data_IF_616973445210
#
_entry.id   IF_616973445210
#
_cell.length_a   1.000
_cell.length_b   1.000
_cell.length_c   1.000
_cell.angle_alpha   90.00
_cell.angle_beta   90.00
_cell.angle_gamma   90.00
#
_symmetry.space_group_name_H-M   'P 1'
#
loop_
_entity.id
_entity.type
_entity.pdbx_description
1 polymer ?
#
# COMPACT_ATOMS: atom_id res chain seq x y z
N UNK A 1 12.02 41.07 6.59
CA UNK A 1 13.34 41.57 5.39
C UNK A 1 12.75 42.10 4.39
N UNK A 2 13.14 43.16 3.79
CA UNK A 2 12.80 43.47 2.55
C UNK A 2 12.87 42.37 0.99
N UNK A 3 12.53 42.21 0.76
CA UNK A 3 12.79 41.19 -0.44
C UNK A 3 12.82 41.62 -1.92
N UNK A 4 14.00 41.92 -2.10
CA UNK A 4 15.25 42.35 -2.98
C UNK A 4 14.26 42.05 -4.12
N UNK A 5 13.83 42.97 -5.44
CA UNK A 5 13.67 42.16 -6.28
C UNK A 5 14.57 41.73 -7.03
N UNK A 6 15.13 40.63 -7.65
CA UNK A 6 15.97 39.63 -9.02
C UNK A 6 15.25 41.21 -10.28
N UNK A 7 16.72 40.59 -11.08
CA UNK A 7 16.77 41.54 -12.53
C UNK A 7 15.66 41.03 -13.12
N UNK A 8 15.61 40.21 -13.80
CA UNK A 8 14.42 39.06 -14.30
C UNK A 8 12.95 39.70 -13.52
N UNK A 9 12.21 40.22 -12.28
CA UNK A 9 11.54 40.26 -12.48
C UNK A 9 11.11 41.97 -12.24
N UNK A 10 12.14 42.81 -12.02
CA UNK A 10 12.57 44.24 -12.13
C UNK A 10 11.60 44.44 -14.11
N UNK A 11 12.54 43.39 -14.87
CA UNK A 11 12.36 43.45 -16.05
C UNK A 11 11.43 43.07 -16.79
N UNK A 12 10.34 41.93 -16.38
CA UNK A 12 9.40 41.51 -16.43
C UNK A 12 8.42 42.58 -16.08
N UNK A 13 8.47 43.04 -15.20
CA UNK A 13 7.00 43.95 -14.53
C UNK A 13 7.37 45.35 -15.19
N UNK A 14 8.68 45.87 -15.86
CA UNK A 14 8.29 47.19 -17.03
C UNK A 14 7.59 46.46 -18.01
N UNK A 15 7.98 45.26 -18.35
CA UNK A 15 7.60 44.72 -20.10
C UNK A 15 5.92 44.89 -19.52
N UNK A 16 5.68 43.79 -18.89
CA UNK A 16 4.31 43.71 -18.81
C UNK A 16 3.63 45.23 -18.46
N UNK A 17 4.25 46.35 -17.64
CA UNK A 17 3.21 47.42 -17.59
C UNK A 17 2.90 48.05 -19.53
N UNK A 18 4.60 48.44 -19.64
CA UNK A 18 4.69 48.96 -20.89
C UNK A 18 4.46 48.34 -22.01
N UNK A 19 3.91 46.94 -22.26
CA UNK A 19 3.49 46.65 -23.53
C UNK A 19 2.51 46.94 -24.28
N UNK A 20 1.69 47.61 -23.43
CA UNK A 20 0.24 48.22 -24.49
C UNK A 20 0.88 49.45 -25.21
N UNK A 21 1.49 50.27 -24.34
CA UNK A 21 1.92 51.61 -24.78
C UNK A 21 3.19 51.90 -25.72
N UNK A 22 4.17 50.57 -25.89
CA UNK A 22 4.79 50.11 -27.11
C UNK A 22 3.72 50.05 -28.38
N UNK A 23 2.83 49.06 -27.91
CA UNK A 23 2.03 48.65 -29.00
C UNK A 23 1.48 49.50 -29.87
N UNK A 24 0.85 50.96 -29.02
CA UNK A 24 -0.02 51.79 -29.41
C UNK A 24 0.77 53.13 -30.34
N UNK A 25 1.63 52.74 -30.54
CA UNK A 25 2.93 53.65 -31.33
C UNK A 25 2.11 53.84 -32.68
N UNK A 26 1.52 55.35 -32.69
CA UNK A 26 0.97 55.62 -33.99
C UNK A 26 2.15 56.82 -34.37
N UNK A 27 2.27 56.89 -35.85
CA UNK A 27 3.64 57.43 -36.83
C UNK A 27 2.91 58.86 -36.41
N UNK A 28 1.36 58.92 -36.47
CA UNK A 28 1.15 60.16 -36.92
C UNK A 28 0.39 61.25 -36.29
N UNK A 29 0.33 60.53 -34.30
CA UNK A 29 -0.16 61.53 -33.60
C UNK A 29 1.14 60.97 -32.67
N UNK A 30 1.88 62.20 -32.97
CA UNK A 30 3.43 62.23 -31.44
C UNK A 30 3.03 62.50 -30.03
N UNK A 31 2.73 61.02 -29.49
CA UNK A 31 2.90 61.09 -28.32
C UNK A 31 4.32 60.63 -27.50
N UNK A 32 5.36 59.83 -28.57
CA UNK A 32 6.50 59.98 -28.02
C UNK A 32 7.75 59.97 -29.64
N UNK A 33 8.99 60.33 -29.60
CA UNK A 33 9.97 61.12 -30.88
C UNK A 33 10.46 59.59 -31.59
N UNK A 34 10.57 58.47 -30.87
CA UNK A 34 11.13 57.14 -31.50
C UNK A 34 9.91 55.90 -30.68
N UNK A 35 9.87 54.63 -32.16
CA UNK A 35 8.86 53.51 -31.60
C UNK A 35 9.54 52.80 -30.57
N UNK A 36 11.24 52.61 -30.89
CA UNK A 36 11.79 51.47 -29.91
C UNK A 36 12.03 51.92 -28.09
N UNK A 37 12.67 52.99 -28.06
CA UNK A 37 12.73 53.48 -26.67
C UNK A 37 10.86 54.04 -26.04
N UNK A 38 10.72 53.37 -25.10
CA UNK A 38 9.01 53.79 -24.29
C UNK A 38 9.93 54.15 -23.33
N UNK A 39 9.14 55.76 -22.93
CA UNK A 39 9.42 56.32 -21.64
C UNK A 39 8.87 55.36 -20.30
N UNK A 40 9.11 55.56 -18.83
CA UNK A 40 8.95 54.28 -17.55
C UNK A 40 8.89 55.53 -17.07
N UNK A 41 7.79 55.66 -16.14
CA UNK A 41 7.95 55.92 -14.71
C UNK A 41 8.67 54.69 -13.84
N UNK A 42 9.79 55.17 -12.95
CA UNK A 42 10.08 54.72 -11.94
C UNK A 42 9.21 54.32 -10.90
N UNK A 43 8.87 55.40 -10.58
CA UNK A 43 7.67 55.12 -9.13
C UNK A 43 6.53 54.57 -9.38
N UNK A 44 5.77 54.08 -10.70
CA UNK A 44 4.77 52.79 -10.99
C UNK A 44 5.41 51.90 -10.62
N UNK A 45 6.77 51.59 -11.26
CA UNK A 45 7.67 49.68 -10.58
C UNK A 45 7.90 49.51 -9.74
N UNK A 46 8.43 50.98 -8.71
CA UNK A 46 8.67 50.93 -7.25
C UNK A 46 7.73 50.54 -6.33
N UNK A 47 6.36 50.93 -6.87
CA UNK A 47 5.15 50.72 -6.58
C UNK A 47 4.67 49.52 -6.49
N UNK A 48 4.67 48.62 -7.64
CA UNK A 48 4.41 47.64 -8.14
C UNK A 48 5.41 45.80 -7.51
N UNK A 49 6.62 46.49 -7.25
CA UNK A 49 7.53 45.66 -6.60
C UNK A 49 7.99 46.01 -5.36
N UNK A 50 7.17 46.89 -4.60
CA UNK A 50 7.14 46.99 -3.13
C UNK A 50 8.50 47.77 -2.50
N UNK A 51 9.03 48.54 -3.01
CA UNK A 51 10.78 48.61 -2.83
C UNK A 51 10.61 50.47 -3.51
N UNK A 52 11.63 51.19 -3.11
CA UNK A 52 12.18 52.31 -3.57
C UNK A 52 12.34 52.79 -4.98
N UNK A 53 11.81 53.57 -5.45
CA UNK A 53 12.05 54.30 -6.92
C UNK A 53 13.21 54.57 -6.82
N UNK A 54 14.31 54.90 -5.74
CA UNK A 54 15.66 55.42 -6.40
C UNK A 54 16.53 53.66 -6.79
N UNK A 55 15.64 53.00 -6.11
CA UNK A 55 16.79 51.52 -6.01
C UNK A 55 16.40 50.57 -7.34
N UNK A 56 14.95 51.53 -8.36
CA UNK A 56 14.80 51.24 -9.22
C UNK A 56 15.53 51.75 -10.39
N UNK A 57 15.61 53.29 -10.43
CA UNK A 57 16.07 53.48 -11.45
C UNK A 57 17.76 53.46 -11.10
N UNK A 58 18.41 53.36 -9.72
CA UNK A 58 19.91 52.90 -9.93
C UNK A 58 20.31 51.94 -10.79
N UNK A 59 19.09 50.29 -10.20
CA UNK A 59 19.09 49.28 -10.81
C UNK A 59 18.87 49.21 -12.45
N UNK A 60 18.23 49.99 -12.98
CA UNK A 60 18.33 50.31 -14.22
C UNK A 60 19.45 50.81 -14.89
N UNK A 61 20.30 51.76 -14.30
CA UNK A 61 21.21 53.21 -15.25
C UNK A 61 22.64 52.06 -14.24
N UNK A 62 22.66 51.94 -14.00
CA UNK A 62 23.94 51.72 -12.95
C UNK A 62 24.20 49.74 -13.55
N UNK A 63 23.47 49.45 -13.20
CA UNK A 63 23.59 47.51 -13.57
C UNK A 63 23.03 46.90 -14.52
N UNK A 64 21.80 47.25 -14.98
CA UNK A 64 21.00 46.64 -15.87
C UNK A 64 21.35 47.10 -17.35
N UNK A 65 21.51 48.30 -17.30
CA UNK A 65 22.01 49.37 -19.17
C UNK A 65 23.63 48.34 -19.03
N UNK A 66 24.25 49.01 -18.32
CA UNK A 66 25.80 48.20 -18.02
C UNK A 66 25.85 47.10 -18.91
N UNK A 67 25.08 46.15 -18.11
CA UNK A 67 25.32 44.88 -18.34
C UNK A 67 24.40 44.43 -19.59
N UNK A 68 23.40 44.63 -20.37
CA UNK A 68 22.96 44.24 -21.16
C UNK A 68 22.92 45.37 -22.03
N UNK A 69 23.82 46.50 -22.49
CA UNK A 69 24.01 47.21 -23.42
C UNK A 69 24.83 46.89 -24.58
N UNK A 70 25.40 46.48 -25.78
CA UNK A 70 26.05 46.24 -26.40
C UNK A 70 26.11 47.57 -27.75
N UNK A 71 27.81 47.06 -28.31
CA UNK A 71 28.34 47.91 -29.52
C UNK A 71 27.74 47.38 -30.62
N UNK A 72 27.12 48.16 -31.46
CA UNK A 72 27.24 47.87 -33.15
C UNK A 72 28.39 48.65 -33.60
N UNK A 73 28.50 47.14 -35.08
CA UNK A 73 30.24 47.45 -35.69
C UNK A 73 30.18 49.33 -36.17
N UNK A 74 29.06 49.92 -36.14
CA UNK A 74 29.69 51.19 -36.32
C UNK A 74 29.85 52.12 -34.92
N UNK A 75 29.98 51.51 -33.84
CA UNK A 75 30.86 51.42 -32.93
C UNK A 75 29.82 52.81 -31.84
N UNK A 76 28.17 52.55 -32.52
CA UNK A 76 27.48 52.73 -31.71
C UNK A 76 26.92 52.18 -30.58
N UNK A 77 26.81 52.52 -29.26
CA UNK A 77 26.14 52.04 -27.97
C UNK A 77 24.48 51.62 -27.87
N UNK A 78 24.06 50.11 -28.28
CA UNK A 78 22.70 50.40 -27.79
C UNK A 78 22.67 50.31 -26.26
N UNK A 79 21.56 51.05 -25.78
CA UNK A 79 21.50 51.13 -24.53
C UNK A 79 20.28 50.44 -24.16
N UNK A 80 20.45 50.14 -22.81
CA UNK A 80 18.57 48.75 -22.48
C UNK A 80 18.17 49.90 -21.76
N UNK A 81 18.57 50.51 -21.36
CA UNK A 81 18.16 52.08 -20.30
C UNK A 81 18.70 53.31 -20.58
N UNK A 82 17.81 54.55 -21.14
CA UNK A 82 18.39 55.57 -21.29
C UNK A 82 17.78 56.74 -20.24
N UNK A 83 18.53 58.03 -19.71
CA UNK A 83 17.82 58.93 -18.99
C UNK A 83 17.28 59.56 -19.76
N UNK A 84 17.54 59.82 -21.21
CA UNK A 84 17.04 60.98 -21.72
C UNK A 84 17.05 60.86 -23.52
N UNK A 85 16.16 60.02 -24.06
CA UNK A 85 16.23 60.26 -25.43
C UNK A 85 15.32 61.01 -26.28
N UNK A 86 15.92 62.15 -26.89
CA UNK A 86 14.65 63.07 -28.44
C UNK A 86 13.58 63.66 -26.93
N UNK A 87 13.95 64.05 -25.64
CA UNK A 87 13.59 64.55 -24.61
C UNK A 87 12.23 63.56 -23.78
N UNK A 88 12.29 62.66 -24.17
CA UNK A 88 11.59 61.48 -23.12
C UNK A 88 12.50 61.14 -21.96
N UNK A 89 12.45 61.09 -20.70
CA UNK A 89 13.18 60.90 -19.55
C UNK A 89 12.80 59.69 -19.01
N UNK A 90 13.62 59.30 -18.58
CA UNK A 90 13.92 57.83 -18.44
C UNK A 90 13.38 57.09 -19.37
N UNK A 91 13.74 56.39 -20.49
CA UNK A 91 13.23 55.41 -21.63
C UNK A 91 14.09 54.05 -21.59
N UNK A 92 13.20 53.17 -21.95
CA UNK A 92 13.59 51.86 -22.12
C UNK A 92 13.82 51.20 -23.49
N UNK A 93 15.05 50.47 -24.36
CA UNK A 93 14.58 50.16 -25.09
C UNK A 93 13.74 48.93 -25.23
N UNK A 94 12.37 48.88 -25.80
CA UNK A 94 11.74 47.83 -25.83
C UNK A 94 11.98 46.57 -26.63
N UNK A 95 12.45 46.56 -27.31
CA UNK A 95 12.63 45.24 -28.33
C UNK A 95 13.75 44.52 -27.31
N UNK A 96 15.15 45.37 -26.92
CA UNK A 96 16.32 44.86 -26.46
C UNK A 96 15.79 43.95 -24.93
N UNK A 97 14.97 45.16 -24.13
CA UNK A 97 14.30 44.30 -22.81
C UNK A 97 13.19 42.89 -23.22
N UNK A 98 12.49 43.37 -24.28
CA UNK A 98 11.61 41.87 -24.50
C UNK A 98 12.72 40.68 -24.92
N UNK A 99 13.76 40.72 -25.30
CA UNK A 99 14.56 39.86 -25.59
C UNK A 99 15.57 39.39 -24.34
N UNK A 100 16.34 40.36 -23.81
CA UNK A 100 16.58 40.02 -22.41
C UNK A 100 15.29 39.35 -21.15
N UNK A 101 14.21 39.46 -21.01
CA UNK A 101 13.65 39.03 -20.36
C UNK A 101 12.84 37.69 -21.35
N UNK A 102 12.71 37.45 -22.22
CA UNK A 102 13.11 35.58 -22.68
C UNK A 102 14.05 35.14 -22.25
N UNK A 103 15.08 35.82 -22.66
CA UNK A 103 16.63 34.74 -21.77
C UNK A 103 16.70 34.43 -20.63
N UNK A 104 16.38 35.72 -19.72
CA UNK A 104 16.33 35.05 -18.61
C UNK A 104 15.47 33.90 -17.92
N UNK A 105 13.83 34.23 -18.84
CA UNK A 105 12.64 33.35 -18.59
C UNK A 105 13.27 32.05 -18.68
N UNK A 106 13.45 31.65 -20.17
CA UNK A 106 13.99 30.52 -20.25
C UNK A 106 15.35 30.01 -19.48
N UNK A 107 16.28 31.05 -19.12
CA UNK A 107 17.55 30.57 -17.90
C UNK A 107 16.91 29.94 -16.75
N UNK A 108 15.99 31.11 -15.93
CA UNK A 108 15.40 30.32 -15.11
C UNK A 108 14.30 29.16 -14.90
N UNK A 109 13.96 28.61 -16.54
CA UNK A 109 13.06 27.26 -16.69
C UNK A 109 14.18 26.52 -16.41
N UNK A 110 15.78 26.47 -17.01
CA UNK A 110 16.62 25.43 -17.34
C UNK A 110 16.45 25.23 -16.29
N UNK A 111 16.93 25.85 -14.85
CA UNK A 111 17.63 25.37 -13.62
C UNK A 111 16.84 24.77 -12.32
N UNK A 112 15.76 25.85 -13.11
CA UNK A 112 14.09 25.10 -11.82
C UNK A 112 13.10 23.82 -11.67
N UNK A 113 12.99 23.78 -12.99
CA UNK A 113 12.23 22.72 -14.13
C UNK A 113 12.92 21.54 -13.61
N UNK A 114 14.77 21.27 -13.67
CA UNK A 114 15.05 19.75 -13.45
C UNK A 114 14.63 19.82 -11.73
N UNK A 115 15.37 21.05 -10.84
CA UNK A 115 14.90 20.71 -9.49
C UNK A 115 13.45 20.27 -9.08
N UNK A 116 12.62 21.13 -9.54
CA UNK A 116 11.04 20.94 -9.30
C UNK A 116 10.57 19.18 -9.68
N UNK A 117 11.20 18.92 -10.50
CA UNK A 117 11.22 17.35 -11.00
C UNK A 117 11.88 16.33 -10.09
N UNK A 118 13.21 16.47 -9.69
CA UNK A 118 13.27 15.72 -8.74
C UNK A 118 13.09 15.75 -7.41
N UNK A 119 12.54 16.87 -7.12
CA UNK A 119 11.64 16.81 -5.87
C UNK A 119 10.01 15.97 -5.89
N UNK A 120 9.49 16.28 -6.60
CA UNK A 120 8.16 15.58 -7.19
C UNK A 120 8.60 14.04 -6.88
N UNK A 121 9.61 13.40 -7.79
CA UNK A 121 10.14 12.35 -7.70
C UNK A 121 10.80 11.87 -6.30
N UNK A 122 11.54 12.02 -5.29
CA UNK A 122 11.68 12.05 -4.18
C UNK A 122 10.54 12.28 -3.65
N UNK A 123 9.40 12.60 -3.55
CA UNK A 123 8.19 12.72 -2.47
C UNK A 123 7.85 11.42 -3.33
N UNK A 124 7.52 11.14 -4.19
CA UNK A 124 6.75 9.96 -4.90
C UNK A 124 7.41 8.56 -4.49
N UNK A 125 8.97 8.53 -4.31
CA UNK A 125 9.70 7.45 -3.68
C UNK A 125 9.39 7.18 -2.65
N UNK A 126 9.09 8.43 -1.66
CA UNK A 126 8.55 7.93 -0.17
C UNK A 126 6.91 7.73 -0.09
N UNK A 127 6.34 8.00 -0.81
CA UNK A 127 4.68 7.92 -0.63
C UNK A 127 4.24 6.89 -1.37
N UNK A 128 4.75 6.24 -1.73
CA UNK A 128 4.48 4.98 -2.80
C UNK A 128 4.09 4.02 -1.64
N UNK A 129 5.47 3.66 -1.25
CA UNK A 129 5.71 2.54 -0.04
C UNK A 129 4.66 2.96 1.13
N UNK A 130 5.10 4.25 1.50
CA UNK A 130 4.17 4.67 2.58
C UNK A 130 2.68 4.01 2.39
N UNK A 131 1.72 4.88 1.24
CA UNK A 131 0.21 4.28 0.49
C UNK A 131 0.49 2.38 0.99
N UNK A 132 1.76 1.99 0.29
CA UNK A 132 1.68 0.63 0.20
C UNK A 132 1.55 0.29 1.60
N UNK A 133 1.68 0.52 2.35
CA UNK A 133 1.91 0.24 4.28
C UNK A 133 0.39 0.52 4.83
N UNK A 134 -0.18 1.29 4.38
CA UNK A 134 -1.32 2.10 5.12
C UNK A 134 -2.41 0.71 3.73
N UNK A 135 -2.28 0.32 3.36
CA UNK A 135 -3.15 -0.15 2.81
C UNK A 135 -3.85 -1.42 3.78
N UNK A 136 -5.48 -1.72 3.77
CA UNK A 136 -5.81 -3.07 4.41
C UNK A 136 -5.39 -4.36 4.46
N UNK A 137 -5.50 -4.84 5.26
CA UNK A 137 -4.67 -6.84 5.53
C UNK A 137 -5.42 -7.00 4.43
N UNK A 138 -4.98 -7.70 3.23
CA UNK A 138 -5.27 -8.72 2.68
C UNK A 138 -5.44 -10.21 4.12
N UNK A 139 -6.68 -10.32 3.98
CA UNK A 139 -7.11 -11.55 4.57
C UNK A 139 -6.45 -12.86 3.75
N UNK A 140 -5.94 -13.43 4.57
CA UNK A 140 -5.75 -14.93 4.03
C UNK A 140 -6.69 -15.93 3.56
N UNK A 141 -7.77 -16.24 4.37
CA UNK A 141 -8.53 -16.85 4.25
C UNK A 141 -9.58 -16.81 4.88
N UNK A 142 -10.72 -17.18 5.06
CA UNK A 142 -12.13 -17.58 5.61
C UNK A 142 -12.70 -18.76 6.20
N UNK A 143 -12.33 -19.41 7.11
CA UNK A 143 -12.55 -20.85 7.42
C UNK A 143 -14.26 -21.02 8.00
N UNK A 144 -15.31 -21.48 7.53
CA UNK A 144 -16.35 -21.53 7.63
C UNK A 144 -17.13 -22.35 7.87
N UNK A 145 -17.29 -23.48 9.20
CA UNK A 145 -17.01 -24.73 9.65
C UNK A 145 -18.66 -25.06 10.06
N UNK A 146 -18.76 -26.49 9.45
CA UNK A 146 -20.20 -26.97 9.57
C UNK A 146 -20.13 -28.11 10.03
N UNK A 147 -20.12 -28.60 11.09
CA UNK A 147 -19.75 -29.56 11.88
C UNK A 147 -21.22 -30.49 12.56
N UNK A 148 -21.17 -31.57 11.36
CA UNK A 148 -21.94 -32.32 11.92
C UNK A 148 -21.06 -33.51 12.71
N UNK A 149 -21.52 -34.08 13.78
CA UNK A 149 -21.24 -35.03 14.34
C UNK A 149 -22.19 -36.53 14.21
N UNK A 150 -21.12 -37.62 13.76
CA UNK A 150 -22.16 -38.52 13.55
C UNK A 150 -21.51 -39.75 14.38
N UNK A 151 -22.11 -40.77 15.06
CA UNK A 151 -22.07 -41.69 15.77
C UNK A 151 -22.21 -42.90 14.60
N UNK A 152 -21.70 -43.77 14.52
CA UNK A 152 -21.73 -45.38 14.01
C UNK A 152 -21.64 -46.49 14.80
N UNK A 153 -22.06 -46.95 15.84
CA UNK A 153 -21.75 -48.70 15.87
C UNK A 153 -22.38 -49.62 14.95
N UNK A 154 -21.06 -50.19 14.61
CA UNK A 154 -21.75 -51.37 13.43
C UNK A 154 -20.76 -52.89 14.35
N UNK A 155 -22.37 -53.76 14.76
CA UNK A 155 -22.17 -55.41 14.62
C UNK A 155 -21.80 -55.79 15.82
N UNK A 156 -22.77 -56.76 16.14
CA UNK A 156 -21.97 -57.85 17.30
C UNK A 156 -21.70 -57.69 18.39
N UNK A 157 -22.31 -56.63 19.39
CA UNK A 157 -22.84 -56.58 21.26
C UNK A 157 -21.64 -56.40 21.92
N UNK A 158 -20.10 -56.01 20.82
CA UNK A 158 -19.44 -55.60 21.19
C UNK A 158 -18.78 -54.51 20.70
N UNK A 159 -18.93 -52.89 21.53
CA UNK A 159 -18.43 -51.73 20.63
C UNK A 159 -17.04 -51.66 20.50
N UNK A 160 -16.75 -52.50 19.50
CA UNK A 160 -15.08 -51.74 18.88
C UNK A 160 -14.72 -50.66 18.41
N UNK A 161 -15.16 -49.93 17.54
CA UNK A 161 -15.03 -48.49 16.82
C UNK A 161 -15.86 -47.31 17.04
N UNK A 162 -15.67 -46.96 17.96
CA UNK A 162 -16.98 -44.92 18.27
C UNK A 162 -15.70 -44.15 16.87
N UNK A 163 -16.56 -44.19 15.71
CA UNK A 163 -16.37 -43.37 15.29
C UNK A 163 -16.60 -41.78 15.06
N UNK A 164 -15.51 -40.85 15.10
CA UNK A 164 -16.36 -39.24 15.07
C UNK A 164 -15.67 -39.04 13.68
N UNK A 165 -17.05 -38.06 13.30
CA UNK A 165 -16.81 -37.94 11.70
C UNK A 165 -17.47 -36.45 11.49
N UNK A 166 -16.48 -35.20 11.62
CA UNK A 166 -16.83 -34.13 12.04
C UNK A 166 -16.60 -33.57 9.87
N UNK A 167 -17.64 -32.58 9.71
CA UNK A 167 -17.46 -32.13 8.35
C UNK A 167 -17.38 -30.87 9.34
N UNK A 168 -16.80 -30.04 8.13
CA UNK A 168 -15.95 -28.29 8.04
C UNK A 168 -16.43 -28.01 7.02
N UNK A 169 -15.90 -26.53 6.36
CA UNK A 169 -15.64 -26.34 5.03
C UNK A 169 -14.52 -25.01 5.40
N UNK A 170 -13.66 -25.29 4.49
CA UNK A 170 -12.55 -24.22 4.35
C UNK A 170 -12.62 -23.40 3.23
N UNK A 171 -12.78 -21.63 3.31
CA UNK A 171 -12.73 -20.84 2.39
C UNK A 171 -11.24 -20.03 2.41
N UNK A 172 -10.63 -20.23 1.01
CA UNK A 172 -9.29 -19.47 0.63
C UNK A 172 -10.11 -17.75 0.49
N UNK A 173 -10.28 -16.88 0.77
CA UNK A 173 -10.92 -15.30 0.36
C UNK A 173 -9.47 -14.86 0.39
N UNK A 174 -8.47 -14.97 0.53
CA UNK A 174 -7.13 -14.41 0.05
C UNK A 174 -6.56 -14.71 -1.23
N UNK A 175 -5.68 -13.25 -1.91
CA UNK A 175 -5.13 -13.92 -2.99
C UNK A 175 -3.88 -14.43 -2.96
N UNK A 176 -3.69 -15.55 -1.59
CA UNK A 176 -2.78 -15.98 -1.94
C UNK A 176 -2.71 -17.59 -1.68
N UNK A 177 -2.47 -18.52 -2.37
CA UNK A 177 -2.91 -19.90 -2.04
C UNK A 177 -2.55 -20.35 -0.99
N UNK A 178 -3.34 -20.92 0.52
CA UNK A 178 -2.82 -21.81 1.53
C UNK A 178 -2.52 -23.13 1.24
N UNK A 179 -1.33 -23.54 1.43
CA UNK A 179 -1.19 -25.18 1.73
C UNK A 179 -1.68 -25.55 3.53
N UNK A 180 -2.20 -26.52 3.09
CA UNK A 180 -2.74 -26.65 4.49
C UNK A 180 -1.99 -28.37 4.38
N UNK A 181 -1.07 -28.55 5.56
CA UNK A 181 0.15 -30.02 5.79
C UNK A 181 -0.17 -31.00 6.52
N UNK A 182 -1.25 -30.73 7.67
CA UNK A 182 -2.35 -31.70 8.45
C UNK A 182 -3.21 -31.08 9.09
N UNK A 183 -4.34 -31.98 9.11
CA UNK A 183 -5.47 -31.45 10.30
C UNK A 183 -5.33 -32.28 11.69
N UNK A 184 -6.06 -31.67 13.09
CA UNK A 184 -6.07 -32.62 14.14
C UNK A 184 -7.24 -31.93 14.71
N UNK A 185 -7.99 -33.12 15.21
CA UNK A 185 -8.93 -32.75 16.17
C UNK A 185 -7.67 -32.53 17.85
N UNK A 186 -8.39 -31.66 18.48
CA UNK A 186 -7.49 -31.65 19.79
C UNK A 186 -8.91 -31.52 20.78
N UNK A 187 -8.99 -32.69 21.76
CA UNK A 187 -9.75 -32.73 22.66
C UNK A 187 -9.44 -32.13 23.75
N UNK A 188 -10.22 -31.37 24.98
CA UNK A 188 -9.53 -31.01 26.41
C UNK A 188 -10.85 -31.44 27.53
N UNK A 189 -10.61 -32.11 28.20
CA UNK A 189 -11.81 -31.76 29.13
C UNK A 189 -11.60 -31.22 30.06
N UNK A 190 -12.74 -30.58 31.19
CA UNK A 190 -12.93 -29.49 32.32
C UNK A 190 -11.89 -30.29 33.01
N UNK A 191 -11.09 -31.79 33.28
CA UNK A 191 -10.00 -32.06 34.20
C UNK A 191 -8.60 -31.92 33.44
N UNK A 192 -8.30 -31.05 32.32
CA UNK A 192 -7.32 -31.35 32.07
C UNK A 192 -6.79 -32.29 30.74
N UNK A 193 -7.78 -33.22 30.88
CA UNK A 193 -7.56 -34.54 30.07
C UNK A 193 -6.81 -33.63 28.81
N UNK A 194 -6.28 -34.30 28.07
CA UNK A 194 -5.80 -33.78 26.37
C UNK A 194 -6.08 -35.23 25.60
N UNK A 195 -6.83 -34.91 24.14
CA UNK A 195 -6.21 -36.14 23.85
C UNK A 195 -6.40 -35.79 21.96
N UNK A 196 -5.55 -36.29 21.22
CA UNK A 196 -5.05 -35.80 19.64
C UNK A 196 -5.89 -36.93 18.76
N UNK A 197 -7.01 -36.78 17.87
CA UNK A 197 -7.13 -37.52 16.73
C UNK A 197 -6.77 -36.90 15.51
N UNK A 198 -6.77 -37.97 14.91
CA UNK A 198 -5.98 -38.05 13.28
C UNK A 198 -7.16 -37.82 12.39
N UNK A 199 -6.92 -37.87 10.75
CA UNK A 199 -7.75 -38.33 9.88
C UNK A 199 -7.24 -39.38 9.52
N UNK A 200 -8.32 -41.02 9.50
CA UNK A 200 -8.22 -41.92 9.18
C UNK A 200 -8.53 -42.28 7.64
N UNK A 201 -7.20 -42.04 6.70
CA UNK A 201 -8.08 -42.70 4.99
C UNK A 201 -8.31 -43.72 4.78
N UNK A 202 -9.22 -44.49 4.39
CA UNK A 202 -9.63 -45.47 3.66
C UNK A 202 -8.14 -46.34 3.10
N UNK A 203 -7.84 -47.39 4.40
CA UNK A 203 -6.69 -48.43 3.58
C UNK A 203 -7.72 -49.82 3.49
N UNK A 204 -7.99 -50.88 2.77
CA UNK A 204 -7.95 -51.59 2.72
C UNK A 204 -7.89 -52.67 4.35
N UNK A 205 -8.87 -53.33 4.86
CA UNK A 205 -8.24 -54.46 5.80
C UNK A 205 -7.28 -55.13 5.97
N UNK A 206 -6.95 -55.27 4.33
CA UNK A 206 -5.95 -56.29 4.07
C UNK A 206 -4.78 -55.82 4.28
N UNK A 207 -4.18 -54.83 3.88
CA UNK A 207 -3.13 -54.32 3.94
C UNK A 207 -2.61 -53.74 5.46
N UNK A 208 -3.65 -53.74 6.27
CA UNK A 208 -3.16 -53.65 8.02
C UNK A 208 -2.34 -55.07 8.82
N UNK A 209 -2.63 -56.22 7.77
CA UNK A 209 -2.57 -57.07 8.33
C UNK A 209 -1.23 -58.17 8.00
N UNK A 210 -0.52 -57.41 7.21
CA UNK A 210 0.80 -58.25 6.79
C UNK A 210 1.98 -57.12 6.56
N UNK A 211 2.06 -56.44 7.71
CA UNK A 211 3.29 -55.32 7.80
C UNK A 211 3.71 -55.08 9.41
N UNK A 212 4.95 -55.14 9.59
CA UNK A 212 5.74 -55.03 10.65
C UNK A 212 5.94 -53.82 11.00
N UNK A 213 6.22 -52.65 10.34
CA UNK A 213 6.05 -51.19 10.63
C UNK A 213 5.53 -50.27 10.84
N UNK A 214 4.05 -50.63 11.65
CA UNK A 214 3.27 -49.39 12.79
C UNK A 214 3.69 -49.63 13.93
N UNK A 215 4.17 -48.02 14.26
CA UNK A 215 4.57 -48.17 15.97
C UNK A 215 2.83 -48.27 16.68
N UNK A 216 3.39 -47.67 18.06
CA UNK A 216 2.19 -48.27 18.89
C UNK A 216 1.19 -46.90 19.04
N UNK A 217 1.40 -45.97 17.65
CA UNK A 217 0.41 -45.23 17.02
C UNK A 217 -0.28 -45.42 15.68
N UNK A 218 0.34 -46.38 14.97
CA UNK A 218 -0.48 -46.73 13.68
C UNK A 218 -0.27 -45.77 12.62
N UNK A 219 1.09 -45.05 13.04
CA UNK A 219 1.63 -44.74 11.87
C UNK A 219 2.78 -45.09 10.97
N UNK A 220 2.58 -44.87 9.56
CA UNK A 220 3.53 -45.13 9.06
C UNK A 220 5.00 -44.33 9.10
N UNK A 221 6.47 -45.03 9.24
CA UNK A 221 7.63 -43.75 9.23
C UNK A 221 7.65 -43.40 7.65
N UNK A 222 8.01 -42.35 7.50
CA UNK A 222 7.82 -41.99 5.98
C UNK A 222 6.90 -42.06 5.40
N UNK A 223 6.12 -41.20 5.62
CA UNK A 223 4.50 -41.12 4.19
C UNK A 223 3.69 -41.11 4.61
N UNK A 224 2.96 -40.55 5.61
CA UNK A 224 1.53 -40.49 6.40
C UNK A 224 0.67 -39.77 5.06
N UNK A 225 -0.80 -39.91 5.10
CA UNK A 225 -1.85 -40.08 4.06
C UNK A 225 -2.61 -38.67 3.76
N UNK A 226 -2.15 -37.43 4.57
CA UNK A 226 -2.36 -36.44 4.21
C UNK A 226 -1.48 -35.95 3.09
N UNK A 227 -1.87 -36.25 1.73
CA UNK A 227 -1.38 -34.78 0.90
C UNK A 227 -1.77 -33.77 1.18
N UNK A 228 -0.48 -32.97 1.46
CA UNK A 228 -1.35 -30.96 1.86
C UNK A 228 -1.82 -30.69 0.68
N UNK A 229 -3.21 -30.49 0.59
CA UNK A 229 -3.71 -29.85 -0.57
C UNK A 229 -3.65 -28.20 -0.34
N UNK A 230 -3.73 -27.47 -1.92
CA UNK A 230 -3.81 -26.43 -2.06
C UNK A 230 -5.08 -25.54 -2.24
N UNK A 231 -5.42 -24.84 -1.42
CA UNK A 231 -7.05 -24.01 -1.88
C UNK A 231 -6.22 -22.36 -2.75
N UNK A 232 -6.78 -22.77 -3.91
CA UNK A 232 -6.57 -21.08 -4.44
C UNK A 232 -7.60 -20.36 -4.27
N UNK A 233 -6.99 -19.14 -4.59
CA UNK A 233 -8.39 -17.66 -4.36
C UNK A 233 -9.59 -18.24 -4.67
N UNK A 234 -10.07 -17.83 -3.73
CA UNK A 234 -11.89 -18.22 -3.86
C UNK A 234 -12.49 -19.48 -4.06
N UNK A 235 -11.32 -20.77 -3.66
CA UNK A 235 -11.63 -21.54 -3.65
C UNK A 235 -12.68 -22.22 -2.45
N UNK A 236 -13.16 -22.98 -2.62
CA UNK A 236 -14.12 -23.59 -1.56
C UNK A 236 -14.01 -25.07 -1.20
N UNK A 237 -13.48 -25.43 0.06
CA UNK A 237 -13.25 -27.01 0.33
C UNK A 237 -14.12 -27.47 1.37
N UNK A 238 -14.60 -28.62 0.74
CA UNK A 238 -15.48 -29.81 1.97
C UNK A 238 -14.75 -30.81 2.00
N UNK A 239 -14.99 -31.13 3.42
CA UNK A 239 -14.63 -32.39 3.29
C UNK A 239 -14.61 -32.76 4.55
N UNK A 240 -15.29 -34.41 4.82
CA UNK A 240 -15.74 -35.32 6.12
C UNK A 240 -14.61 -36.41 6.00
N UNK A 241 -13.92 -36.27 7.23
CA UNK A 241 -12.83 -37.58 8.07
C UNK A 241 -13.20 -38.15 8.71
N UNK A 242 -12.97 -38.92 8.93
CA UNK A 242 -13.19 -40.03 10.18
C UNK A 242 -12.30 -40.15 10.93
N UNK A 243 -12.17 -39.53 12.03
CA UNK A 243 -10.73 -39.55 13.06
C UNK A 243 -11.30 -40.85 13.63
N UNK A 244 -9.73 -41.52 13.80
CA UNK A 244 -9.82 -42.11 15.29
C UNK A 244 -8.99 -41.49 16.42
N UNK A 245 -9.72 -41.92 17.72
CA UNK A 245 -9.31 -41.76 18.79
C UNK A 245 -8.64 -43.19 19.82
N UNK A 246 -7.32 -43.09 20.13
CA UNK A 246 -6.92 -44.16 20.92
C UNK A 246 -8.24 -44.55 22.32
N UNK A 247 -8.37 -45.71 22.55
CA UNK A 247 -9.12 -45.78 23.17
C UNK A 247 -8.88 -45.88 24.78
N UNK A 248 -7.66 -45.64 25.04
CA UNK A 248 -7.46 -45.43 26.57
C UNK A 248 -7.38 -43.37 26.68
N UNK A 249 -7.08 -42.99 25.49
CA UNK A 249 -7.33 -41.70 25.55
C UNK A 249 -9.17 -41.53 25.81
N UNK A 250 -9.35 -42.21 24.97
CA UNK A 250 -11.30 -41.94 24.68
C UNK A 250 -11.74 -42.34 25.96
N UNK A 251 -11.67 -43.42 26.62
CA UNK A 251 -11.76 -43.85 28.19
C UNK A 251 -11.92 -42.91 29.40
N UNK A 252 -10.87 -42.02 29.30
CA UNK A 252 -10.60 -40.93 30.61
C UNK A 252 -11.30 -39.54 30.25
N UNK A 253 -11.99 -39.20 28.73
CA UNK A 253 -12.51 -37.82 28.81
C UNK A 253 -14.04 -38.30 29.14
N UNK A 254 -14.30 -37.53 30.22
CA UNK A 254 -15.76 -37.74 30.21
C UNK A 254 -16.38 -36.23 30.49
N UNK A 255 -17.73 -35.85 30.24
CA UNK A 255 -18.29 -34.51 30.91
C UNK A 255 -18.13 -33.40 29.44
N UNK A 256 -18.08 -32.81 29.88
CA UNK A 256 -18.07 -31.59 29.20
C UNK A 256 -16.43 -31.13 28.73
N UNK A 257 -16.22 -31.47 27.16
CA UNK A 257 -15.27 -31.69 26.30
C UNK A 257 -15.07 -30.27 25.18
N UNK A 258 -13.83 -29.39 25.50
CA UNK A 258 -13.80 -28.50 24.44
C UNK A 258 -13.23 -29.61 23.30
N UNK A 259 -13.38 -29.06 22.06
CA UNK A 259 -12.96 -29.84 21.07
C UNK A 259 -12.92 -29.00 19.74
N UNK A 260 -11.06 -29.06 19.57
CA UNK A 260 -10.65 -27.62 18.99
C UNK A 260 -10.18 -28.29 17.32
N UNK A 261 -10.73 -27.98 16.25
CA UNK A 261 -10.08 -28.37 14.86
C UNK A 261 -8.98 -27.42 14.73
N UNK A 262 -7.70 -27.99 14.39
CA UNK A 262 -6.48 -27.36 14.40
C UNK A 262 -5.79 -27.92 12.83
N UNK A 263 -5.09 -26.84 12.55
CA UNK A 263 -4.68 -27.00 10.64
C UNK A 263 -3.16 -26.23 11.39
N UNK A 264 -2.40 -27.33 10.53
CA UNK A 264 -1.21 -27.39 10.37
C UNK A 264 -0.88 -26.64 8.82
N UNK A 265 -0.06 -25.09 8.42
CA UNK A 265 -0.02 -24.70 7.09
C UNK A 265 1.74 -24.78 7.20
N UNK A 266 1.98 -25.01 5.55
CA UNK A 266 2.98 -25.03 5.23
C UNK A 266 3.87 -24.12 5.45
N UNK A 267 5.29 -24.50 6.49
CA UNK A 267 6.39 -23.27 6.94
C UNK A 267 5.96 -23.06 8.04
N UNK A 268 4.40 -23.46 8.79
CA UNK A 268 4.43 -22.89 9.71
C UNK A 268 4.37 -24.84 10.86
N UNK A 269 5.47 -24.48 12.17
CA UNK A 269 6.00 -25.30 13.00
C UNK A 269 4.41 -24.90 14.10
N UNK A 270 3.68 -24.40 14.36
CA UNK A 270 2.95 -24.06 15.15
C UNK A 270 1.34 -24.69 14.32
N UNK A 271 0.28 -25.35 15.12
CA UNK A 271 -0.81 -25.33 14.95
C UNK A 271 -1.86 -24.54 15.17
N UNK A 272 -2.77 -23.75 14.31
CA UNK A 272 -3.68 -22.66 14.68
C UNK A 272 -5.05 -23.29 14.64
N UNK A 273 -5.23 -22.92 15.94
CA UNK A 273 -6.98 -23.14 16.34
C UNK A 273 -7.71 -22.72 14.97
N UNK A 274 -8.66 -22.94 14.54
CA UNK A 274 -9.96 -23.03 13.47
C UNK A 274 -11.42 -23.00 13.93
N UNK A 275 -11.43 -23.64 14.85
CA UNK A 275 -12.70 -24.49 15.58
C UNK A 275 -12.51 -24.56 17.01
N UNK A 276 -13.67 -24.01 17.64
CA UNK A 276 -13.49 -24.53 19.34
C UNK A 276 -14.93 -24.56 19.56
N UNK A 277 -15.37 -25.92 19.82
CA UNK A 277 -17.00 -26.26 19.95
C UNK A 277 -17.06 -26.84 21.05
N UNK A 278 -18.14 -27.34 22.12
CA UNK A 278 -18.14 -28.39 22.93
C UNK A 278 -19.06 -29.51 22.89
N UNK A 279 -18.69 -30.59 23.39
CA UNK A 279 -19.25 -31.74 23.25
C UNK A 279 -19.24 -32.42 24.66
N UNK A 280 -20.28 -32.85 25.19
CA UNK A 280 -21.07 -33.71 26.08
C UNK A 280 -20.70 -35.19 25.99
N UNK A 281 -19.41 -35.43 26.34
CA UNK A 281 -19.20 -37.08 26.13
C UNK A 281 -19.68 -37.65 27.90
N UNK A 282 -20.42 -38.62 27.44
CA UNK A 282 -21.15 -39.87 28.39
C UNK A 282 -19.72 -41.03 28.94
N UNK A 283 -20.46 -42.02 30.15
CA UNK A 283 -19.73 -43.05 30.53
C UNK A 283 -19.82 -44.32 29.24
N UNK A 284 -20.76 -43.87 28.63
CA UNK A 284 -21.23 -44.82 27.18
C UNK A 284 -20.66 -44.28 26.46
N UNK A 285 -19.51 -43.19 25.85
CA UNK A 285 -18.94 -42.50 25.08
C UNK A 285 -20.16 -41.37 24.52
N UNK A 286 -20.07 -40.91 23.55
CA UNK A 286 -20.79 -39.89 23.28
C UNK A 286 -22.04 -40.07 22.93
N UNK A 287 -23.09 -39.18 23.42
CA UNK A 287 -24.93 -39.19 23.44
C UNK A 287 -25.20 -38.89 21.86
N UNK A 288 -25.19 -39.50 21.09
CA UNK A 288 -25.92 -40.12 19.79
C UNK A 288 -26.98 -38.34 20.09
N UNK A 289 -26.38 -37.34 19.86
CA UNK A 289 -27.53 -36.15 19.64
C UNK A 289 -26.90 -35.43 18.10
N UNK A 290 -27.76 -35.17 17.06
CA UNK A 290 -27.21 -34.31 15.88
C UNK A 290 -27.10 -32.59 16.36
N UNK A 291 -25.57 -32.89 17.00
CA UNK A 291 -24.91 -31.27 17.26
C UNK A 291 -24.88 -30.51 16.54
N UNK A 292 -25.64 -29.51 16.30
CA UNK A 292 -25.45 -28.26 14.99
C UNK A 292 -24.84 -27.64 15.47
N UNK A 293 -23.31 -27.05 15.36
CA UNK A 293 -22.37 -26.28 16.12
C UNK A 293 -22.79 -24.86 15.65
N UNK A 294 -22.68 -23.63 16.20
CA UNK A 294 -22.93 -22.36 15.79
C UNK A 294 -22.50 -22.33 14.23
N UNK A 295 -22.87 -21.42 13.40
CA UNK A 295 -22.08 -21.26 11.99
C UNK A 295 -20.92 -19.80 12.67
N UNK A 296 -19.83 -19.78 12.80
CA UNK A 296 -19.22 -18.91 12.51
C UNK A 296 -17.94 -18.85 11.68
N UNK A 297 -17.69 -17.64 11.41
CA UNK A 297 -16.92 -17.53 10.21
C UNK A 297 -15.51 -17.09 11.17
N UNK A 298 -13.89 -17.65 11.16
CA UNK A 298 -13.07 -17.18 11.48
C UNK A 298 -12.23 -16.63 10.37
N UNK A 299 -11.57 -15.87 10.25
CA UNK A 299 -9.90 -14.84 9.70
C UNK A 299 -8.92 -15.30 9.99
N UNK A 300 -8.41 -15.85 9.07
CA UNK A 300 -7.01 -16.53 9.38
C UNK A 300 -6.30 -15.01 8.64
N UNK A 301 -5.66 -14.40 9.71
CA UNK A 301 -4.75 -13.06 8.94
C UNK A 301 -3.23 -13.79 8.97
N UNK A 302 -2.53 -13.07 8.10
CA UNK A 302 -0.97 -13.08 7.84
C UNK A 302 -0.12 -13.19 9.48
N UNK A 303 0.73 -13.57 9.75
CA UNK A 303 1.44 -13.36 11.09
C UNK A 303 1.76 -11.21 11.10
N UNK A 304 2.07 -11.27 9.94
CA UNK A 304 2.38 -9.40 10.26
C UNK A 304 1.60 -8.78 10.26
N UNK A 305 0.02 -9.22 10.17
CA UNK A 305 -1.23 -8.32 11.18
C UNK A 305 -1.15 -8.77 12.46
N UNK A 306 -1.40 -10.03 12.81
CA UNK A 306 -1.46 -10.26 14.43
C UNK A 306 -0.71 -9.49 14.97
N UNK A 307 0.87 -9.38 14.39
CA UNK A 307 1.98 -8.33 15.01
C UNK A 307 1.62 -6.90 15.64
N UNK A 308 0.32 -6.47 14.66
CA UNK A 308 -0.21 -5.10 14.74
C UNK A 308 -0.75 -4.91 15.41
N UNK A 309 -1.46 -6.25 15.42
CA UNK A 309 -2.86 -6.19 16.92
C UNK A 309 -2.46 -6.37 17.92
N UNK A 310 -1.40 -6.92 18.28
CA UNK A 310 -0.89 -6.99 19.77
C UNK A 310 0.09 -5.74 20.15
#
# INVERSE_FOLDING_TARGET
>A
MVKIPTDRKILKVIHGLYYKEFCSFDKDKHSRKTKIFVPIDCSAIARKLKVDDDIIFGRLYYHLDKKFRYKQDDGSNVHLFAVEVGGDKNAINFPLLSAVVADLQQSYFRYNLPLIISIVALAASFLVPYLAYLRPAKVIGSISHVVTWRFSSLNNGKITDKKLTPSFWLGNIGARPIIIEDIRLHLKDSNGIECNAYPVNSVPLEAINYSTEFNDYGKLSLGGPFQGFSLAPSEKWQSTYNYSVKDDCFKKIRGLTNVYVEIKSKGKNIWEEVLNDKLLVGNNGFSPGRMLGPVESRHIYTEKWKQRKE
#
